data_IF_592284234777
#
_entry.id   IF_592284234777
#
_cell.length_a   1.000
_cell.length_b   1.000
_cell.length_c   1.000
_cell.angle_alpha   90.00
_cell.angle_beta   90.00
_cell.angle_gamma   90.00
#
_symmetry.space_group_name_H-M   'P 1'
#
loop_
_entity.id
_entity.type
_entity.pdbx_description
1 polymer ?
#
# COMPACT_ATOMS: atom_id res chain seq x y z
N UNK A 1 -40.17 -13.74 -28.14
CA UNK A 1 -40.51 -13.64 -26.69
C UNK A 1 -39.56 -15.12 -25.90
N UNK A 2 -38.26 -15.56 -26.75
CA UNK A 2 -37.65 -16.20 -26.36
C UNK A 2 -36.13 -16.09 -26.03
N UNK A 3 -35.68 -14.44 -26.38
CA UNK A 3 -34.77 -13.67 -26.03
C UNK A 3 -35.11 -13.11 -24.77
N UNK A 4 -36.09 -12.40 -24.49
CA UNK A 4 -36.13 -11.76 -23.34
C UNK A 4 -35.61 -12.83 -21.48
N UNK A 5 -36.30 -14.26 -21.85
CA UNK A 5 -35.83 -14.57 -20.48
C UNK A 5 -34.01 -15.20 -20.57
N UNK A 6 -33.47 -15.38 -21.36
CA UNK A 6 -31.94 -16.03 -21.18
C UNK A 6 -31.45 -14.07 -20.77
N UNK A 7 -32.14 -13.02 -21.18
CA UNK A 7 -31.91 -11.90 -20.53
C UNK A 7 -31.87 -11.92 -18.85
N UNK A 8 -32.67 -12.51 -18.14
CA UNK A 8 -32.76 -12.40 -16.78
C UNK A 8 -31.73 -13.49 -16.14
N UNK A 9 -31.70 -14.50 -16.76
CA UNK A 9 -30.43 -15.56 -16.23
C UNK A 9 -28.98 -14.93 -16.09
N UNK A 10 -29.08 -14.03 -16.80
CA UNK A 10 -27.53 -13.21 -17.56
C UNK A 10 -27.38 -12.24 -16.38
N UNK A 11 -28.28 -11.34 -15.93
CA UNK A 11 -28.26 -10.03 -15.35
C UNK A 11 -28.59 -10.92 -13.44
N UNK A 12 -28.99 -11.67 -13.75
CA UNK A 12 -28.64 -12.49 -11.89
C UNK A 12 -27.21 -12.60 -11.53
N UNK A 13 -27.38 -13.81 -12.84
CA UNK A 13 -25.51 -13.94 -12.70
C UNK A 13 -24.43 -12.92 -12.15
N UNK A 14 -24.95 -11.76 -12.54
CA UNK A 14 -23.96 -10.77 -12.81
C UNK A 14 -23.49 -10.27 -11.54
N UNK A 15 -24.79 -10.08 -10.64
CA UNK A 15 -24.81 -9.95 -8.96
C UNK A 15 -24.74 -11.01 -7.96
N UNK A 16 -24.62 -12.03 -8.66
CA UNK A 16 -24.05 -13.03 -7.25
C UNK A 16 -22.37 -12.97 -6.89
N UNK A 17 -21.97 -12.23 -8.16
CA UNK A 17 -20.24 -13.08 -8.44
C UNK A 17 -19.17 -11.51 -7.85
N UNK A 18 -20.04 -10.80 -6.65
CA UNK A 18 -19.11 -9.94 -5.95
C UNK A 18 -19.04 -10.75 -4.28
N UNK A 19 -17.81 -11.27 -4.67
CA UNK A 19 -17.56 -11.31 -2.84
C UNK A 19 -17.55 -9.91 -2.17
N UNK A 20 -18.21 -10.01 -1.15
CA UNK A 20 -18.22 -9.13 -0.21
C UNK A 20 -17.09 -9.41 0.65
N UNK A 21 -15.83 -9.69 -0.26
CA UNK A 21 -14.19 -10.05 0.51
C UNK A 21 -13.52 -8.73 0.78
N UNK A 22 -13.88 -7.41 0.49
CA UNK A 22 -13.40 -6.42 0.69
C UNK A 22 -13.94 -5.70 2.22
N UNK A 23 -14.93 -6.76 2.84
CA UNK A 23 -15.32 -5.76 3.97
C UNK A 23 -14.93 -6.12 5.35
N UNK A 24 -13.99 -7.38 5.28
CA UNK A 24 -13.05 -7.97 6.35
C UNK A 24 -11.69 -8.34 5.90
N UNK A 25 -11.21 -6.97 6.00
CA UNK A 25 -9.50 -6.72 6.60
C UNK A 25 -9.35 -5.22 6.48
N UNK A 26 -9.78 -4.40 6.66
CA UNK A 26 -9.71 -3.19 7.30
C UNK A 26 -9.61 -3.35 9.08
N UNK A 27 -8.51 -4.43 9.23
CA UNK A 27 -8.30 -4.44 10.42
C UNK A 27 -7.12 -3.33 10.34
N UNK A 28 -7.55 -1.83 10.49
CA UNK A 28 -7.25 -1.68 11.82
C UNK A 28 -5.73 -2.28 11.94
N UNK A 29 -4.88 -1.14 11.43
CA UNK A 29 -3.51 -1.16 12.55
C UNK A 29 -4.36 0.05 12.78
N UNK A 30 -4.94 0.05 13.84
CA UNK A 30 -4.95 1.29 14.91
C UNK A 30 -3.91 1.69 15.39
N UNK A 31 -3.12 2.67 14.72
CA UNK A 31 -2.16 4.10 14.68
C UNK A 31 -2.90 4.83 15.67
N UNK A 32 -3.28 4.37 17.36
CA UNK A 32 -3.57 5.30 18.16
C UNK A 32 -3.81 3.86 19.04
N UNK A 33 -2.19 4.29 19.77
CA UNK A 33 -1.83 4.73 21.10
C UNK A 33 -0.52 4.85 21.20
N UNK A 34 0.36 5.64 20.60
CA UNK A 34 1.61 6.60 21.16
C UNK A 34 0.94 8.12 21.54
N UNK A 35 1.02 8.10 22.71
CA UNK A 35 0.16 9.36 23.41
C UNK A 35 1.51 10.29 23.10
N UNK A 36 1.46 11.32 22.77
CA UNK A 36 2.25 12.33 22.70
C UNK A 36 2.19 12.62 24.32
N UNK A 37 3.62 12.18 24.58
CA UNK A 37 4.68 12.99 25.95
C UNK A 37 5.41 13.85 24.94
N UNK A 38 5.35 15.02 24.91
CA UNK A 38 5.95 15.96 25.10
C UNK A 38 6.56 16.07 26.65
N UNK A 39 8.36 15.10 26.79
CA UNK A 39 8.49 15.61 27.54
C UNK A 39 9.78 16.65 27.11
N UNK A 40 9.24 17.69 28.04
CA UNK A 40 9.98 18.59 28.14
C UNK A 40 11.70 18.09 28.46
N UNK A 41 12.59 18.26 27.73
CA UNK A 41 13.94 17.68 27.91
C UNK A 41 14.72 19.07 28.47
N UNK A 42 14.54 19.59 29.75
CA UNK A 42 15.69 20.59 30.01
C UNK A 42 16.96 20.16 29.49
N UNK A 43 17.66 21.46 28.91
CA UNK A 43 18.76 21.17 28.10
C UNK A 43 20.09 21.38 29.15
N UNK A 44 20.76 20.59 29.22
CA UNK A 44 22.06 20.23 30.96
C UNK A 44 23.11 20.97 29.69
N UNK A 45 23.34 22.32 29.77
CA UNK A 45 24.16 23.21 29.61
C UNK A 45 25.96 22.45 29.54
N UNK A 46 26.68 21.49 29.39
CA UNK A 46 27.99 21.14 29.47
C UNK A 46 28.60 21.92 28.35
N UNK A 47 29.69 22.81 29.01
CA UNK A 47 30.60 23.65 28.35
C UNK A 47 32.00 22.89 28.61
N UNK A 48 31.97 22.35 26.98
CA UNK A 48 33.48 22.41 26.82
C UNK A 48 33.88 23.20 25.26
N UNK A 49 34.62 23.67 25.50
CA UNK A 49 35.27 25.14 24.73
C UNK A 49 36.52 24.35 23.82
N UNK A 50 36.55 25.12 22.62
CA UNK A 50 37.89 24.91 21.85
C UNK A 50 37.97 24.10 20.72
N UNK A 51 37.10 23.81 19.89
CA UNK A 51 37.62 23.79 18.28
C UNK A 51 36.64 24.48 17.22
N UNK A 52 36.53 26.01 17.53
CA UNK A 52 35.28 26.14 16.88
C UNK A 52 36.30 27.26 15.13
N UNK A 53 36.16 26.52 14.06
CA UNK A 53 35.62 27.63 12.71
C UNK A 53 35.72 26.72 11.50
N UNK A 54 35.54 25.43 11.37
CA UNK A 54 35.39 24.96 10.55
C UNK A 54 33.85 23.78 10.41
N UNK A 55 33.36 23.61 11.69
CA UNK A 55 31.59 23.10 11.60
C UNK A 55 30.81 23.83 11.33
N UNK A 56 30.59 24.98 10.94
CA UNK A 56 29.48 25.85 10.48
C UNK A 56 28.71 25.81 9.52
N UNK A 57 29.83 25.05 8.22
CA UNK A 57 29.67 25.00 6.72
C UNK A 57 28.71 23.58 6.93
N UNK A 58 29.08 22.57 7.43
CA UNK A 58 28.44 21.41 6.82
C UNK A 58 27.45 20.98 8.21
N UNK A 59 27.12 21.66 9.21
CA UNK A 59 25.97 22.21 10.21
C UNK A 59 24.66 22.68 9.43
N UNK A 60 25.18 23.45 8.55
CA UNK A 60 23.91 24.47 7.17
C UNK A 60 23.50 23.63 6.47
N UNK A 61 24.75 22.28 5.75
CA UNK A 61 24.13 22.26 4.76
C UNK A 61 23.50 20.63 5.25
N UNK A 62 23.64 19.93 6.35
CA UNK A 62 22.69 18.97 7.17
C UNK A 62 21.08 19.52 7.53
N UNK A 63 21.13 20.76 8.16
CA UNK A 63 20.01 21.31 8.25
C UNK A 63 19.01 21.79 7.39
N UNK A 64 19.78 21.86 5.95
CA UNK A 64 19.31 21.89 4.88
C UNK A 64 18.36 20.51 3.91
N UNK A 65 19.05 19.86 4.41
CA UNK A 65 18.78 18.36 3.81
C UNK A 65 17.40 18.40 4.42
N UNK A 66 17.71 18.11 5.85
CA UNK A 66 16.63 18.04 6.99
C UNK A 66 15.27 18.66 6.53
N UNK A 67 15.18 19.90 6.32
CA UNK A 67 14.38 20.54 5.92
C UNK A 67 13.72 20.07 4.16
N UNK A 68 14.55 20.01 4.06
CA UNK A 68 13.92 19.30 2.25
C UNK A 68 13.28 18.05 2.44
N UNK A 69 13.70 17.33 3.33
CA UNK A 69 12.97 16.00 3.23
C UNK A 69 11.30 15.72 4.52
N UNK A 70 11.71 17.05 4.92
CA UNK A 70 10.52 17.07 6.34
C UNK A 70 9.51 18.07 4.96
N UNK A 71 10.11 18.94 4.06
CA UNK A 71 8.69 19.79 3.33
C UNK A 71 8.28 18.85 2.39
N UNK A 72 9.33 17.36 2.01
CA UNK A 72 8.31 16.40 0.55
C UNK A 72 7.78 15.74 1.20
N UNK A 73 8.13 14.93 2.63
CA UNK A 73 7.33 14.09 3.25
C UNK A 73 6.00 14.99 4.07
N UNK A 74 5.66 16.40 3.81
CA UNK A 74 4.52 16.88 4.48
C UNK A 74 3.71 16.86 3.19
N UNK A 75 4.19 17.35 2.08
CA UNK A 75 3.50 17.27 0.52
C UNK A 75 2.99 16.07 0.34
N UNK A 76 3.72 14.69 0.50
CA UNK A 76 3.91 13.70 0.11
C UNK A 76 2.08 13.05 0.98
N UNK A 77 2.40 13.48 2.48
CA UNK A 77 1.56 12.91 3.05
C UNK A 77 -0.12 13.73 2.89
N UNK A 78 0.09 14.82 2.01
CA UNK A 78 -0.60 15.88 1.99
C UNK A 78 -1.55 15.39 0.55
N UNK A 79 -1.14 15.00 -0.28
CA UNK A 79 -1.40 14.60 -1.84
C UNK A 79 -2.12 12.85 -1.33
N UNK A 80 -1.56 12.16 -0.69
CA UNK A 80 -2.37 10.68 0.09
C UNK A 80 -3.53 10.91 0.53
N UNK A 81 -3.64 12.02 1.43
CA UNK A 81 -4.58 12.58 2.44
C UNK A 81 -5.79 13.39 1.28
N UNK A 82 -5.30 13.70 0.30
CA UNK A 82 -6.24 14.35 -0.60
C UNK A 82 -6.53 13.34 -1.47
N UNK A 83 -5.80 11.99 -1.83
CA UNK A 83 -6.31 10.75 -2.69
C UNK A 83 -7.32 10.20 -1.98
N UNK A 84 -6.79 10.13 -0.66
CA UNK A 84 -8.10 9.25 1.11
C UNK A 84 -9.18 10.00 0.38
N UNK A 85 -9.54 11.22 0.70
CA UNK A 85 -11.20 12.06 0.65
C UNK A 85 -11.57 11.63 -0.72
N UNK A 86 -10.64 12.06 -1.90
CA UNK A 86 -11.76 11.22 -3.29
C UNK A 86 -11.82 10.37 -3.18
N UNK A 87 -10.96 8.82 -3.15
CA UNK A 87 -11.48 7.68 -3.01
C UNK A 87 -12.66 7.61 -1.96
N UNK A 88 -12.93 8.36 -1.02
CA UNK A 88 -14.30 8.14 0.13
C UNK A 88 -15.37 9.01 -0.08
N UNK A 89 -15.04 10.05 -1.32
CA UNK A 89 -16.22 10.48 -1.65
C UNK A 89 -16.51 9.61 -2.93
N UNK A 90 -15.82 9.52 -3.99
CA UNK A 90 -16.47 8.39 -5.19
C UNK A 90 -17.28 6.76 -4.54
N UNK A 91 -16.54 6.62 -3.33
CA UNK A 91 -17.28 5.56 -2.94
C UNK A 91 -18.53 5.72 -1.98
N UNK A 92 -18.78 6.85 -1.35
CA UNK A 92 -19.94 7.31 -1.19
C UNK A 92 -21.11 7.72 -2.20
N UNK A 93 -21.06 8.27 -3.14
CA UNK A 93 -21.12 8.24 -4.59
C UNK A 93 -21.67 7.59 -5.33
N UNK A 94 -20.93 6.44 -5.57
CA UNK A 94 -21.25 5.42 -5.93
C UNK A 94 -22.33 4.54 -4.87
N UNK A 95 -22.08 3.87 -3.83
CA UNK A 95 -23.36 3.82 -2.98
C UNK A 95 -24.58 4.02 -3.18
N UNK A 96 -24.87 5.58 -2.95
CA UNK A 96 -25.81 6.27 -3.11
C UNK A 96 -26.21 5.95 -4.35
N UNK A 97 -26.00 6.19 -5.34
CA UNK A 97 -26.21 6.07 -6.61
C UNK A 97 -26.62 4.07 -7.15
N UNK A 98 -26.09 3.49 -6.51
CA UNK A 98 -26.94 1.89 -6.06
C UNK A 98 -27.68 1.80 -5.64
N UNK A 99 -28.07 2.72 -4.30
CA UNK A 99 -28.94 2.42 -3.92
C UNK A 99 -30.24 3.11 -4.27
N UNK A 100 -30.34 4.19 -5.74
CA UNK A 100 -31.11 4.28 -6.31
C UNK A 100 -31.64 3.66 -7.53
N UNK A 101 -30.81 2.90 -7.80
CA UNK A 101 -30.61 2.20 -8.91
C UNK A 101 -31.34 1.17 -8.34
N UNK A 102 -31.79 0.21 -7.56
CA UNK A 102 -32.17 -0.96 -6.56
C UNK A 102 -33.22 -0.41 -6.16
N UNK A 103 -33.65 0.61 -5.85
CA UNK A 103 -35.10 1.34 -5.33
C UNK A 103 -36.56 0.91 -6.66
N UNK A 104 -35.36 1.50 -7.96
CA UNK A 104 -36.56 1.90 -9.21
C UNK A 104 -36.57 0.16 -9.78
N UNK A 105 -35.41 -0.55 -9.78
CA UNK A 105 -35.63 -1.81 -10.44
C UNK A 105 -36.93 -2.69 -10.29
N UNK A 106 -37.38 -2.40 -8.84
CA UNK A 106 -38.30 -3.34 -8.61
C UNK A 106 -39.45 -2.90 -9.20
N UNK A 107 -39.47 -1.34 -9.15
CA UNK A 107 -40.60 -1.12 -10.25
C UNK A 107 -40.70 -1.22 -12.01
N UNK A 108 -39.23 -1.16 -12.60
CA UNK A 108 -39.31 -1.54 -13.89
C UNK A 108 -39.50 -2.75 -13.92
N UNK A 109 -39.68 -3.90 -13.31
CA UNK A 109 -39.63 -5.22 -12.98
C UNK A 109 -41.24 -5.87 -13.12
N UNK A 110 -42.03 -4.80 -12.39
CA UNK A 110 -43.57 -4.44 -12.73
C UNK A 110 -43.86 -4.10 -13.88
N UNK A 111 -43.27 -2.91 -14.85
CA UNK A 111 -43.13 -2.94 -16.01
C UNK A 111 -43.12 -3.98 -17.05
N UNK A 112 -43.17 -5.24 -16.84
CA UNK A 112 -42.76 -5.92 -17.56
C UNK A 112 -43.86 -6.53 -18.59
N UNK A 113 -43.48 -5.44 -20.00
CA UNK A 113 -44.48 -6.12 -21.45
C UNK A 113 -45.40 -5.06 -21.21
N UNK A 114 -45.62 -4.25 -20.27
CA UNK A 114 -46.44 -2.64 -20.44
C UNK A 114 -46.08 -1.65 -21.23
N UNK A 115 -46.16 -0.79 -22.02
CA UNK A 115 -45.41 0.03 -22.32
C UNK A 115 -46.63 1.63 -22.04
N UNK A 116 -47.08 1.41 -20.86
CA UNK A 116 -47.71 2.84 -20.85
C UNK A 116 -47.29 3.98 -20.14
N UNK A 117 -47.25 5.18 -20.60
CA UNK A 117 -46.29 6.49 -20.37
C UNK A 117 -45.93 6.58 -18.85
N UNK A 118 -46.64 5.41 -17.34
CA UNK A 118 -46.01 5.45 -16.36
C UNK A 118 -44.80 5.28 -16.51
N UNK A 119 -44.56 3.72 -17.00
CA UNK A 119 -43.68 2.67 -17.55
C UNK A 119 -42.34 3.12 -18.19
N UNK A 120 -42.89 4.13 -19.29
CA UNK A 120 -41.69 4.43 -19.46
C UNK A 120 -40.95 5.42 -18.74
N UNK A 121 -41.96 6.34 -18.18
CA UNK A 121 -41.01 7.22 -17.40
C UNK A 121 -39.83 6.27 -16.12
N UNK A 122 -40.62 5.31 -15.52
CA UNK A 122 -39.89 4.32 -14.42
C UNK A 122 -38.76 3.76 -14.78
N UNK A 123 -38.91 3.69 -16.50
CA UNK A 123 -37.97 2.66 -17.47
C UNK A 123 -36.70 4.20 -17.62
N UNK A 124 -36.80 5.35 -18.09
CA UNK A 124 -35.83 6.18 -18.07
C UNK A 124 -35.24 6.42 -16.62
N UNK A 125 -36.30 6.88 -15.51
CA UNK A 125 -35.94 6.97 -14.38
C UNK A 125 -34.90 6.03 -14.08
N UNK A 126 -34.91 4.73 -14.68
CA UNK A 126 -34.09 3.41 -14.17
C UNK A 126 -32.88 4.03 -15.26
N UNK A 127 -32.69 4.30 -16.48
CA UNK A 127 -31.25 4.67 -17.20
C UNK A 127 -30.65 5.80 -16.14
N UNK A 128 -31.37 6.32 -16.64
CA UNK A 128 -30.37 7.94 -15.66
C UNK A 128 -29.73 7.81 -14.28
N UNK A 129 -30.43 6.74 -13.38
CA UNK A 129 -29.49 6.04 -12.35
C UNK A 129 -28.52 5.11 -12.68
N UNK A 130 -29.12 4.24 -13.48
CA UNK A 130 -28.04 3.09 -13.98
C UNK A 130 -26.68 3.65 -14.19
N UNK A 131 -26.70 4.81 -15.30
CA UNK A 131 -25.78 6.07 -16.11
C UNK A 131 -24.47 6.24 -14.78
N UNK A 132 -25.83 7.02 -13.63
CA UNK A 132 -24.87 7.81 -13.22
C UNK A 132 -24.08 6.75 -11.88
N UNK A 133 -24.58 5.87 -11.69
CA UNK A 133 -24.22 4.71 -10.99
C UNK A 133 -22.72 4.00 -11.71
N UNK A 134 -22.66 4.11 -12.74
CA UNK A 134 -21.49 3.43 -13.87
C UNK A 134 -20.43 4.43 -13.81
N UNK A 135 -21.28 5.98 -14.10
CA UNK A 135 -20.11 7.13 -13.69
C UNK A 135 -19.10 6.96 -12.93
N UNK A 136 -20.07 7.06 -11.77
CA UNK A 136 -19.30 6.50 -10.27
C UNK A 136 -18.95 5.65 -9.79
N UNK A 137 -19.03 4.18 -10.86
CA UNK A 137 -18.47 3.55 -10.29
C UNK A 137 -16.51 3.66 -11.20
N UNK A 138 -17.13 4.30 -12.33
CA UNK A 138 -15.77 4.63 -13.29
C UNK A 138 -14.67 5.13 -12.08
N UNK A 139 -15.37 6.53 -11.70
CA UNK A 139 -14.37 7.47 -11.00
C UNK A 139 -14.16 6.97 -9.67
N UNK A 140 -14.77 5.87 -9.50
CA UNK A 140 -14.03 5.10 -7.91
C UNK A 140 -13.19 4.36 -8.32
N UNK A 141 -13.32 3.51 -9.36
CA UNK A 141 -11.58 2.84 -9.83
C UNK A 141 -10.41 3.84 -9.91
N UNK A 142 -11.19 4.79 -10.64
CA UNK A 142 -9.20 5.93 -10.53
C UNK A 142 -9.19 6.23 -10.01
N UNK A 143 -9.92 6.89 -9.01
CA UNK A 143 -9.80 7.34 -7.55
C UNK A 143 -9.11 6.28 -6.60
N UNK A 144 -9.12 5.10 -6.81
CA UNK A 144 -8.28 3.56 -6.55
C UNK A 144 -6.40 3.78 -6.93
N UNK A 145 -6.85 3.92 -8.33
CA UNK A 145 -5.58 3.41 -9.29
C UNK A 145 -4.63 5.01 -9.14
N UNK A 146 -5.28 6.13 -8.53
CA UNK A 146 -4.39 7.28 -8.84
C UNK A 146 -3.86 7.02 -7.31
N UNK A 147 -4.45 7.03 -6.10
CA UNK A 147 -4.01 6.65 -4.74
C UNK A 147 -3.13 5.51 -4.86
N UNK A 148 -2.82 4.91 -5.81
CA UNK A 148 -1.89 3.58 -6.10
C UNK A 148 -0.13 4.34 -6.99
N UNK A 149 -0.56 5.46 -8.08
CA UNK A 149 0.17 6.23 -8.90
C UNK A 149 1.04 7.10 -7.55
N UNK A 150 0.03 7.81 -6.14
CA UNK A 150 0.85 8.32 -5.30
C UNK A 150 1.29 7.77 -4.18
N UNK A 151 1.02 6.30 -4.36
CA UNK A 151 2.26 5.65 -3.58
C UNK A 151 3.54 5.14 -4.21
N UNK A 152 3.39 4.58 -5.66
CA UNK A 152 4.81 4.13 -6.20
C UNK A 152 5.61 5.44 -6.14
N UNK A 153 5.28 6.25 -6.66
CA UNK A 153 5.69 7.98 -7.30
C UNK A 153 6.33 8.23 -5.76
N UNK A 154 5.55 8.14 -4.80
CA UNK A 154 6.71 8.82 -2.98
C UNK A 154 6.79 7.47 -2.32
N UNK A 155 7.16 6.22 -3.32
CA UNK A 155 8.09 5.02 -2.38
C UNK A 155 9.47 5.40 -2.91
N UNK A 156 10.20 5.41 -1.70
CA UNK A 156 11.84 5.43 -2.11
C UNK A 156 12.52 4.10 -2.32
N UNK A 157 12.07 2.71 -2.01
CA UNK A 157 12.43 1.75 -1.67
C UNK A 157 12.21 0.97 -3.41
N UNK A 158 11.80 1.61 -4.07
CA UNK A 158 11.45 1.26 -5.97
C UNK A 158 12.32 2.08 -6.70
N UNK A 159 12.95 1.24 -7.23
CA UNK A 159 14.00 2.18 -8.47
C UNK A 159 13.27 2.56 -9.70
N UNK A 160 13.83 3.64 -10.42
CA UNK A 160 13.21 4.56 -11.37
C UNK A 160 12.70 3.57 -12.21
N UNK A 161 13.52 2.40 -12.73
CA UNK A 161 12.44 1.16 -14.01
C UNK A 161 11.52 0.61 -13.80
N UNK A 162 11.97 0.23 -12.24
CA UNK A 162 10.43 -0.19 -11.45
C UNK A 162 9.02 0.71 -11.15
N UNK A 163 9.79 1.69 -10.52
CA UNK A 163 8.89 3.01 -10.90
C UNK A 163 8.16 2.84 -12.18
N UNK A 164 9.02 3.43 -13.07
CA UNK A 164 8.46 3.92 -14.87
C UNK A 164 7.63 2.45 -14.86
N UNK A 165 8.15 1.12 -14.85
CA UNK A 165 6.56 -0.28 -15.21
C UNK A 165 5.97 -0.07 -14.35
N UNK A 166 5.68 0.13 -12.91
CA UNK A 166 4.17 0.29 -12.37
C UNK A 166 3.60 1.41 -12.80
N UNK A 167 3.78 2.04 -13.21
CA UNK A 167 3.22 3.92 -13.18
C UNK A 167 2.81 3.64 -14.95
N UNK A 168 3.43 3.11 -16.10
CA UNK A 168 3.21 2.46 -17.05
C UNK A 168 1.81 1.93 -17.33
N UNK A 169 2.10 0.84 -16.28
CA UNK A 169 0.30 -0.40 -16.19
C UNK A 169 -0.51 0.56 -16.14
N UNK A 170 -0.38 1.16 -14.88
CA UNK A 170 -1.23 2.00 -14.15
C UNK A 170 -2.08 2.96 -15.19
N UNK A 171 -1.49 3.48 -15.98
CA UNK A 171 -1.93 4.98 -16.74
C UNK A 171 -2.59 4.14 -18.15
N UNK A 172 -2.28 2.59 -18.08
CA UNK A 172 -2.67 2.30 -19.33
C UNK A 172 -4.17 1.91 -18.88
N UNK A 173 -3.89 1.51 -17.72
CA UNK A 173 -5.30 0.80 -17.14
C UNK A 173 -6.66 2.13 -16.43
N UNK A 174 -5.53 3.29 -16.56
CA UNK A 174 -6.54 4.60 -15.72
C UNK A 174 -7.45 5.04 -17.44
N UNK A 175 -6.34 4.63 -18.47
CA UNK A 175 -7.18 4.89 -19.86
C UNK A 175 -8.21 4.21 -20.63
N UNK A 176 -8.23 3.02 -19.90
CA UNK A 176 -9.22 1.72 -20.65
C UNK A 176 -10.19 2.13 -19.77
N UNK A 177 -10.31 2.48 -18.47
CA UNK A 177 -11.20 3.19 -17.56
C UNK A 177 -12.13 4.46 -18.37
N UNK A 178 -11.42 5.45 -18.49
CA UNK A 178 -11.85 6.65 -19.27
C UNK A 178 -12.65 6.74 -20.42
N UNK A 179 -11.92 5.51 -21.05
CA UNK A 179 -12.43 5.60 -22.54
C UNK A 179 -14.13 5.02 -22.20
N UNK A 180 -14.18 3.78 -21.21
CA UNK A 180 -15.13 3.03 -20.69
C UNK A 180 -16.07 4.03 -19.70
N UNK A 181 -15.69 5.44 -19.43
CA UNK A 181 -16.14 6.22 -18.87
C UNK A 181 -17.27 7.01 -20.17
N UNK A 182 -16.08 7.73 -20.57
CA UNK A 182 -16.59 8.30 -22.34
C UNK A 182 -18.12 7.37 -22.71
N UNK A 183 -17.73 6.18 -23.05
CA UNK A 183 -18.77 5.80 -23.72
C UNK A 183 -20.17 5.66 -22.91
N UNK A 184 -19.94 6.01 -21.40
CA UNK A 184 -21.23 6.19 -20.67
C UNK A 184 -21.69 7.63 -20.90
N UNK A 185 -20.86 8.78 -20.60
CA UNK A 185 -21.55 10.24 -20.84
C UNK A 185 -22.12 10.56 -22.39
N UNK A 186 -21.36 9.10 -23.45
CA UNK A 186 -22.21 9.85 -24.67
C UNK A 186 -23.11 8.84 -24.67
N UNK A 187 -23.88 8.22 -23.85
CA UNK A 187 -25.43 7.29 -23.77
C UNK A 187 -26.06 8.10 -23.78
N UNK A 188 -26.67 9.27 -24.76
CA UNK A 188 -27.84 10.15 -25.07
C UNK A 188 -29.23 9.34 -24.14
N UNK A 189 -29.85 10.76 -24.02
CA UNK A 189 -31.54 10.27 -23.31
C UNK A 189 -32.13 9.17 -24.41
N UNK A 190 -31.92 8.90 -25.81
CA UNK A 190 -32.37 7.66 -26.64
C UNK A 190 -31.78 6.58 -26.62
N UNK A 191 -30.87 6.35 -25.89
CA UNK A 191 -29.75 4.73 -25.44
C UNK A 191 -30.79 4.33 -25.34
N UNK A 192 -30.53 2.31 -25.95
CA UNK A 192 -31.42 1.42 -25.62
C UNK A 192 -30.21 0.67 -24.09
N UNK A 193 -31.85 0.23 -23.61
CA UNK A 193 -31.01 -0.60 -22.28
C UNK A 193 -29.94 -1.59 -22.89
N UNK A 194 -29.69 -2.15 -24.15
CA UNK A 194 -28.57 -2.89 -24.28
C UNK A 194 -27.86 -2.15 -24.38
N UNK A 195 -27.10 -0.69 -24.84
CA UNK A 195 -26.23 -0.41 -24.46
C UNK A 195 -25.56 -0.04 -23.38
N UNK A 196 -26.63 0.38 -22.41
CA UNK A 196 -26.21 0.49 -20.96
C UNK A 196 -25.41 -0.69 -20.44
N UNK A 197 -26.05 -1.90 -21.11
CA UNK A 197 -25.52 -2.97 -20.07
C UNK A 197 -24.36 -3.69 -21.51
N UNK A 198 -24.17 -3.15 -22.17
CA UNK A 198 -22.34 -3.09 -22.65
C UNK A 198 -21.82 -2.61 -22.17
N UNK A 199 -21.81 -0.98 -22.15
CA UNK A 199 -20.81 -0.35 -21.20
C UNK A 199 -20.58 -0.54 -19.65
N UNK A 200 -21.34 -1.27 -19.17
CA UNK A 200 -21.57 -1.81 -17.70
C UNK A 200 -20.31 -3.03 -17.54
N UNK A 201 -20.98 -3.46 -18.72
CA UNK A 201 -20.20 -4.94 -18.58
C UNK A 201 -18.79 -4.28 -19.23
N UNK A 202 -18.25 -3.71 -20.19
CA UNK A 202 -16.70 -2.97 -20.08
C UNK A 202 -16.25 -2.15 -18.70
N UNK A 203 -16.89 -1.31 -18.09
CA UNK A 203 -15.97 -1.17 -16.81
C UNK A 203 -16.37 -2.42 -16.10
N UNK A 204 -17.39 -3.30 -15.71
CA UNK A 204 -16.84 -4.31 -15.03
C UNK A 204 -15.78 -5.05 -15.03
N UNK A 205 -15.72 -5.50 -16.56
CA UNK A 205 -14.43 -6.29 -17.15
C UNK A 205 -12.97 -5.43 -16.61
N UNK A 206 -13.13 -3.80 -16.86
CA UNK A 206 -12.44 -3.18 -16.90
C UNK A 206 -11.66 -3.22 -15.74
N UNK A 207 -12.55 -2.91 -14.72
CA UNK A 207 -12.72 -3.04 -12.97
C UNK A 207 -12.05 -4.38 -12.40
N UNK A 208 -12.24 -5.58 -12.96
CA UNK A 208 -11.59 -6.64 -12.49
C UNK A 208 -10.49 -7.32 -13.18
N UNK A 209 -10.25 -6.47 -14.58
CA UNK A 209 -8.49 -6.64 -14.93
C UNK A 209 -7.21 -5.48 -14.17
N UNK A 210 -8.10 -4.24 -14.34
CA UNK A 210 -7.08 -2.90 -13.42
C UNK A 210 -6.90 -2.99 -12.16
N UNK A 211 -8.20 -2.88 -11.28
CA UNK A 211 -8.18 -2.96 -9.94
C UNK A 211 -8.07 -4.09 -9.29
N UNK A 212 -8.65 -5.04 -9.86
CA UNK A 212 -8.43 -6.51 -8.79
C UNK A 212 -7.34 -7.09 -9.04
N UNK A 213 -6.40 -6.94 -10.26
CA UNK A 213 -5.02 -7.77 -10.38
C UNK A 213 -4.00 -6.97 -10.46
N UNK A 214 -4.19 -5.47 -10.98
CA UNK A 214 -2.66 -4.99 -11.43
C UNK A 214 -2.68 -3.97 -10.06
N UNK A 215 -3.36 -3.25 -9.65
CA UNK A 215 -3.46 -2.47 -8.12
C UNK A 215 -3.19 -3.26 -7.23
N UNK A 216 -3.61 -4.68 -7.41
CA UNK A 216 -2.85 -5.67 -6.29
C UNK A 216 -1.68 -6.09 -6.16
N UNK A 217 -1.33 -6.07 -7.81
CA UNK A 217 0.69 -6.80 -7.70
C UNK A 217 1.43 -5.05 -7.85
N UNK A 218 0.87 -3.98 -7.84
CA UNK A 218 1.54 -3.23 -7.98
C UNK A 218 1.46 -2.50 -6.48
N UNK A 219 0.54 -2.73 -5.63
CA UNK A 219 0.63 -2.29 -3.58
C UNK A 219 1.54 -3.39 -3.67
N UNK A 220 1.51 -4.73 -3.55
CA UNK A 220 2.49 -5.72 -3.61
C UNK A 220 3.54 -5.61 -3.02
N UNK A 221 3.91 -5.04 -4.59
CA UNK A 221 5.57 -4.57 -5.17
C UNK A 221 6.10 -3.53 -4.12
N UNK A 222 5.20 -2.50 -4.37
CA UNK A 222 5.41 -1.65 -3.47
C UNK A 222 5.92 -1.87 -1.93
N UNK A 223 4.92 -3.08 -1.02
CA UNK A 223 5.04 -3.71 -0.04
C UNK A 223 6.48 -4.48 0.08
N UNK A 224 6.73 -5.23 -0.90
CA UNK A 224 7.90 -5.92 -1.13
C UNK A 224 9.03 -5.01 -1.08
N UNK A 225 9.39 -4.24 -1.92
CA UNK A 225 9.90 -3.15 -2.34
C UNK A 225 10.42 -2.48 -0.62
N UNK A 226 9.54 -2.26 0.32
CA UNK A 226 9.81 -1.83 1.47
C UNK A 226 10.16 -2.66 2.98
N UNK A 227 10.25 -4.02 2.43
CA UNK A 227 10.39 -4.94 3.31
C UNK A 227 12.38 -5.12 2.67
N UNK A 228 12.19 -4.97 1.68
CA UNK A 228 14.34 -4.72 0.93
C UNK A 228 14.47 -3.87 1.55
N UNK A 229 13.98 -2.98 1.95
CA UNK A 229 14.76 -1.91 2.80
C UNK A 229 15.09 -1.55 3.91
N UNK A 230 13.75 -2.72 4.57
CA UNK A 230 13.85 -3.05 6.10
C UNK A 230 15.10 -4.08 6.27
N UNK A 231 15.06 -5.43 5.13
CA UNK A 231 15.70 -6.25 5.62
C UNK A 231 17.48 -5.28 5.00
N UNK A 232 17.96 -4.80 4.40
CA UNK A 232 19.01 -4.42 4.16
C UNK A 232 19.56 -3.46 5.60
N UNK A 233 18.79 -2.71 5.98
CA UNK A 233 18.86 -2.01 7.30
C UNK A 233 19.61 -3.26 8.46
N UNK A 234 18.01 -4.41 8.19
CA UNK A 234 19.07 -5.43 9.27
C UNK A 234 19.94 -5.97 8.91
N UNK A 235 20.27 -6.20 7.88
CA UNK A 235 21.96 -6.76 6.94
C UNK A 235 23.03 -6.04 7.72
N UNK A 236 22.75 -4.68 7.89
CA UNK A 236 23.57 -3.69 8.00
C UNK A 236 23.91 -4.11 9.76
N UNK A 237 22.93 -3.91 10.48
CA UNK A 237 22.85 -4.39 11.92
C UNK A 237 23.32 -5.15 12.45
N UNK A 238 23.50 -6.44 11.40
CA UNK A 238 23.38 -7.79 12.00
C UNK A 238 25.29 -7.55 11.70
N UNK A 239 25.95 -7.13 10.79
CA UNK A 239 27.17 -6.80 10.88
C UNK A 239 27.91 -5.88 11.87
N UNK A 240 27.19 -5.22 12.31
CA UNK A 240 27.63 -4.34 13.65
C UNK A 240 27.42 -5.21 14.78
N UNK A 241 26.90 -6.05 14.97
CA UNK A 241 26.71 -6.91 16.02
C UNK A 241 27.68 -8.16 16.33
N UNK A 242 27.70 -8.50 15.05
CA UNK A 242 28.47 -9.94 14.83
C UNK A 242 30.23 -8.89 15.75
N UNK A 243 30.65 -7.99 14.87
CA UNK A 243 31.70 -7.20 15.28
C UNK A 243 31.71 -7.01 16.95
N UNK A 244 30.84 -6.28 17.27
CA UNK A 244 30.50 -6.31 18.83
C UNK A 244 30.69 -7.19 19.71
N UNK A 245 29.45 -8.59 19.66
CA UNK A 245 29.73 -9.87 20.09
C UNK A 245 31.61 -10.27 19.76
N UNK A 246 32.01 -10.23 18.46
CA UNK A 246 33.44 -10.91 18.10
C UNK A 246 34.15 -9.91 19.46
N UNK A 247 34.17 -8.61 19.65
CA UNK A 247 34.68 -7.53 20.45
C UNK A 247 34.85 -8.14 22.01
N UNK A 248 33.40 -9.00 22.77
CA UNK A 248 33.06 -8.93 23.79
C UNK A 248 34.45 -10.24 24.46
N UNK A 249 34.08 -11.49 23.01
CA UNK A 249 34.96 -12.46 22.94
C UNK A 249 36.45 -12.30 23.02
N UNK A 250 36.64 -11.10 22.62
CA UNK A 250 38.06 -11.37 22.24
C UNK A 250 38.39 -10.56 23.92
N UNK A 251 37.88 -9.94 24.37
CA UNK A 251 37.91 -9.16 25.69
C UNK A 251 37.82 -10.19 26.72
N UNK A 252 37.82 -11.42 26.75
CA UNK A 252 37.25 -12.27 27.99
C UNK A 252 35.70 -12.49 28.36
N UNK A 253 34.58 -11.32 28.25
CA UNK A 253 33.27 -12.04 28.39
C UNK A 253 32.94 -13.21 27.94
N UNK A 254 31.78 -13.67 28.64
CA UNK A 254 30.83 -14.69 28.47
C UNK A 254 29.87 -14.13 27.60
N UNK A 255 29.82 -14.28 26.38
CA UNK A 255 28.95 -14.32 25.12
C UNK A 255 28.63 -15.48 24.35
N UNK A 256 28.24 -16.44 25.51
CA UNK A 256 26.94 -17.81 25.26
C UNK A 256 26.05 -17.39 24.62
N UNK A 257 25.25 -16.47 25.57
CA UNK A 257 23.59 -16.08 25.53
C UNK A 257 23.38 -15.33 23.97
N UNK A 258 24.86 -14.11 24.08
CA UNK A 258 24.02 -13.39 22.82
C UNK A 258 24.60 -13.80 21.64
N UNK A 259 25.77 -14.75 21.68
CA UNK A 259 25.91 -15.63 20.05
C UNK A 259 24.66 -16.71 20.12
N UNK A 260 24.10 -16.71 20.77
CA UNK A 260 22.72 -17.37 21.20
C UNK A 260 21.80 -16.92 20.04
N UNK A 261 21.77 -15.65 20.77
CA UNK A 261 20.49 -14.95 20.35
C UNK A 261 21.15 -14.05 18.86
N UNK A 262 22.02 -14.06 18.66
CA UNK A 262 22.82 -13.30 17.48
C UNK A 262 22.61 -14.68 16.06
N UNK A 263 22.69 -15.50 16.72
CA UNK A 263 22.37 -16.80 15.10
C UNK A 263 20.76 -16.89 15.02
N UNK A 264 19.98 -16.92 16.37
CA UNK A 264 18.56 -16.50 16.23
C UNK A 264 18.28 -15.60 15.16
N UNK A 265 19.03 -14.21 15.59
CA UNK A 265 18.25 -13.18 14.86
C UNK A 265 18.90 -13.19 13.33
N UNK A 266 20.02 -13.73 12.75
CA UNK A 266 20.53 -13.99 11.59
C UNK A 266 19.40 -15.04 10.97
N UNK A 267 18.99 -16.07 11.56
CA UNK A 267 18.45 -16.85 11.28
C UNK A 267 16.98 -16.35 10.81
N UNK A 268 16.58 -15.54 11.14
CA UNK A 268 15.60 -14.80 10.89
C UNK A 268 15.44 -13.84 9.84
N UNK A 269 16.60 -13.08 10.07
CA UNK A 269 16.66 -12.09 8.43
C UNK A 269 16.78 -12.95 7.14
N UNK A 270 17.99 -14.02 7.22
CA UNK A 270 17.39 -14.88 5.81
C UNK A 270 15.91 -15.62 5.77
N UNK A 271 15.39 -16.15 6.81
CA UNK A 271 13.87 -16.76 6.71
C UNK A 271 13.34 -15.41 5.88
N UNK A 272 13.33 -14.06 6.27
CA UNK A 272 12.74 -12.89 5.61
C UNK A 272 13.01 -12.83 4.15
N UNK A 273 14.46 -12.92 4.12
CA UNK A 273 14.75 -12.62 2.90
C UNK A 273 14.95 -13.71 1.89
N UNK A 274 14.45 -14.63 2.13
CA UNK A 274 13.84 -16.16 1.40
C UNK A 274 12.52 -15.98 0.84
N UNK A 275 11.92 -15.50 2.06
CA UNK A 275 10.10 -15.16 1.37
C UNK A 275 10.30 -13.96 0.68
N UNK A 276 10.86 -13.03 1.08
CA UNK A 276 10.80 -11.46 0.13
C UNK A 276 10.59 -11.98 -1.19
N UNK A 277 12.36 -12.05 -1.35
CA UNK A 277 12.54 -13.19 -2.67
C UNK A 277 11.43 -14.10 -3.72
N UNK A 278 11.29 -14.98 -2.87
CA UNK A 278 10.01 -15.59 -3.36
C UNK A 278 8.90 -14.77 -3.88
N UNK A 279 8.43 -13.57 -2.64
CA UNK A 279 6.88 -13.04 -3.09
C UNK A 279 7.15 -12.29 -4.06
N UNK A 280 8.73 -11.89 -4.53
CA UNK A 280 8.67 -10.72 -5.89
C UNK A 280 8.87 -11.80 -7.01
N UNK A 281 9.32 -12.66 -6.96
CA UNK A 281 9.15 -13.71 -8.05
C UNK A 281 7.60 -14.31 -8.25
N UNK A 282 6.81 -14.35 -7.28
CA UNK A 282 5.48 -14.70 -7.37
C UNK A 282 4.57 -13.20 -8.13
N UNK A 283 4.88 -12.45 -7.43
CA UNK A 283 4.24 -11.03 -8.52
C UNK A 283 4.82 -10.89 -9.77
N UNK A 284 5.80 -11.14 -9.97
CA UNK A 284 6.05 -11.44 -11.45
C UNK A 284 5.26 -12.97 -11.75
N UNK A 285 4.93 -13.49 -11.67
CA UNK A 285 4.04 -14.63 -12.82
C UNK A 285 3.03 -14.19 -12.35
N UNK A 286 1.92 -13.13 -11.79
CA UNK A 286 0.24 -13.18 -11.68
C UNK A 286 0.09 -12.60 -13.11
N UNK A 287 1.16 -11.43 -13.78
CA UNK A 287 1.03 -11.47 -15.11
C UNK A 287 0.61 -12.08 -16.22
N UNK A 288 1.22 -13.53 -16.02
CA UNK A 288 1.48 -14.32 -17.15
C UNK A 288 0.24 -15.99 -16.38
N UNK A 289 0.43 -15.77 -15.30
CA UNK A 289 -0.66 -17.12 -14.11
C UNK A 289 -1.86 -17.59 -15.21
N UNK A 290 -2.25 -18.62 -15.31
CA UNK A 290 -3.73 -18.95 -15.67
C UNK A 290 -4.68 -18.67 -14.41
N UNK A 291 -4.14 -18.83 -13.34
CA UNK A 291 -5.31 -18.40 -12.25
C UNK A 291 -4.54 -17.25 -11.31
N UNK A 292 -4.76 -15.51 -11.84
CA UNK A 292 -4.02 -14.94 -11.21
C UNK A 292 -4.59 -14.50 -9.88
N UNK A 293 -5.42 -14.87 -9.78
CA UNK A 293 -6.14 -14.87 -8.08
C UNK A 293 -4.97 -15.85 -7.18
N UNK A 294 -5.32 -17.25 -7.55
CA UNK A 294 -4.07 -17.65 -6.72
C UNK A 294 -2.53 -16.91 -6.56
N UNK A 295 -2.29 -16.66 -7.45
CA UNK A 295 -0.87 -16.38 -7.89
C UNK A 295 -0.47 -15.13 -7.27
N UNK A 296 -1.99 -14.14 -6.69
CA UNK A 296 -1.51 -13.16 -6.27
C UNK A 296 -1.98 -13.48 -4.59
N UNK A 297 -2.72 -14.23 -4.21
CA UNK A 297 -2.66 -14.56 -3.14
C UNK A 297 -1.41 -15.69 -2.57
N UNK A 298 -0.95 -16.36 -3.29
CA UNK A 298 0.66 -16.73 -2.68
C UNK A 298 1.57 -15.85 -2.34
N UNK A 299 1.42 -14.74 -3.37
CA UNK A 299 2.24 -13.72 -3.24
C UNK A 299 2.76 -12.35 -1.97
N UNK A 300 1.05 -12.94 -1.97
CA UNK A 300 1.01 -11.52 -0.83
C UNK A 300 0.75 -12.49 0.74
N UNK A 301 0.93 -13.97 0.61
CA UNK A 301 0.98 -14.85 1.96
C UNK A 301 2.70 -14.94 1.96
N UNK A 302 3.34 -14.87 0.80
CA UNK A 302 4.62 -14.74 1.07
C UNK A 302 5.46 -13.45 1.53
N UNK A 303 4.73 -12.04 0.96
CA UNK A 303 4.71 -10.99 1.55
C UNK A 303 4.80 -10.60 3.61
N UNK A 304 3.54 -11.57 3.65
CA UNK A 304 3.25 -11.46 5.32
C UNK A 304 4.29 -12.15 6.33
N UNK A 305 4.58 -13.58 5.62
CA UNK A 305 5.40 -14.44 6.43
C UNK A 305 6.82 -13.66 6.32
N UNK A 306 7.38 -13.24 5.64
CA UNK A 306 9.13 -12.38 5.06
C UNK A 306 8.66 -11.41 6.38
N UNK A 307 7.02 -10.87 6.78
CA UNK A 307 7.28 -9.15 7.08
C UNK A 307 7.34 -9.98 8.77
N UNK A 308 6.66 -10.94 9.05
CA UNK A 308 6.67 -11.89 10.39
C UNK A 308 8.07 -11.85 10.96
N UNK A 309 8.53 -12.78 9.74
CA UNK A 309 9.88 -13.03 10.17
C UNK A 309 10.82 -11.88 10.83
N UNK A 310 10.52 -10.53 10.08
CA UNK A 310 11.20 -9.70 10.40
C UNK A 310 10.93 -8.76 11.47
N UNK A 311 9.75 -9.17 12.05
CA UNK A 311 8.85 -8.98 13.36
C UNK A 311 9.73 -9.50 14.66
N UNK A 312 9.78 -10.94 14.59
CA UNK A 312 10.59 -11.98 15.11
C UNK A 312 12.23 -11.72 15.21
N UNK A 313 13.01 -11.24 14.14
CA UNK A 313 14.05 -10.73 14.22
C UNK A 313 14.21 -8.87 14.65
N UNK A 314 13.08 -8.62 14.57
CA UNK A 314 13.46 -7.38 15.78
C UNK A 314 13.02 -7.68 17.27
N UNK A 315 11.91 -8.18 17.94
CA UNK A 315 11.87 -8.90 19.06
C UNK A 315 13.36 -9.81 19.66
N UNK A 316 14.02 -10.46 18.47
CA UNK A 316 15.59 -11.55 18.99
C UNK A 316 16.39 -9.92 18.88
N UNK A 317 16.34 -9.31 18.50
CA UNK A 317 17.33 -8.26 18.66
C UNK A 317 17.67 -7.34 19.32
N UNK A 318 16.26 -7.15 19.95
CA UNK A 318 16.05 -6.50 21.42
C UNK A 318 16.12 -7.11 22.77
N UNK A 319 16.53 -8.42 22.43
CA UNK A 319 16.65 -9.61 23.95
C UNK A 319 18.33 -9.45 23.38
N UNK A 320 19.25 -9.41 22.42
CA UNK A 320 20.50 -9.16 21.94
C UNK A 320 20.96 -8.24 22.78
N UNK A 321 20.59 -6.91 22.09
CA UNK A 321 20.48 -5.85 22.80
C UNK A 321 20.92 -5.84 24.28
N UNK A 322 19.83 -6.06 25.01
CA UNK A 322 19.62 -6.61 26.31
C UNK A 322 20.54 -6.90 26.96
N UNK A 323 21.26 -8.22 26.59
CA UNK A 323 22.11 -9.08 27.48
C UNK A 323 23.13 -8.43 26.85
N UNK A 324 23.86 -7.69 25.89
CA UNK A 324 24.79 -6.60 25.87
C UNK A 324 25.09 -5.88 26.94
N UNK A 325 24.06 -5.56 27.06
CA UNK A 325 23.59 -4.33 28.07
C UNK A 325 24.26 -4.68 29.18
N UNK A 326 23.42 -5.99 29.65
CA UNK A 326 23.65 -6.33 30.81
C UNK A 326 24.89 -7.11 31.64
N UNK A 327 26.05 -7.24 30.19
CA UNK A 327 27.10 -8.09 30.41
C UNK A 327 28.19 -6.73 30.77
N UNK A 328 27.59 -5.41 31.39
CA UNK A 328 28.23 -4.44 31.97
C UNK A 328 29.37 -3.92 31.04
N UNK A 329 28.52 -3.34 29.91
CA UNK A 329 29.97 -2.28 28.95
C UNK A 329 28.97 -0.63 29.37
N UNK A 330 29.89 -0.22 30.69
CA UNK A 330 29.33 1.01 30.59
C UNK A 330 30.57 2.13 29.86
N UNK A 331 30.66 1.18 28.70
CA UNK A 331 31.53 2.00 27.61
C UNK A 331 31.81 1.41 26.25
N UNK A 332 31.18 0.53 25.65
CA UNK A 332 31.11 0.21 24.28
C UNK A 332 29.28 0.06 23.70
N UNK A 333 28.67 0.44 24.50
CA UNK A 333 27.10 0.82 24.10
C UNK A 333 26.80 2.00 23.23
N UNK A 334 28.14 2.93 24.35
CA UNK A 334 28.12 4.46 23.46
C UNK A 334 28.34 4.75 22.31
N UNK A 335 29.48 3.79 21.28
CA UNK A 335 30.15 3.55 20.43
C UNK A 335 28.53 3.39 19.29
N UNK A 336 27.87 2.27 19.74
CA UNK A 336 27.00 1.93 18.81
C UNK A 336 25.75 2.78 18.50
N UNK A 337 25.36 3.75 20.14
CA UNK A 337 24.53 5.34 19.99
C UNK A 337 25.04 6.46 19.04
N UNK A 338 26.65 6.58 19.27
CA UNK A 338 27.04 7.77 18.06
C UNK A 338 27.26 7.00 16.71
N UNK A 339 27.80 5.76 16.48
CA UNK A 339 27.77 4.91 14.72
C UNK A 339 26.07 5.12 14.36
N UNK A 340 25.29 4.88 15.31
CA UNK A 340 23.85 5.03 14.54
C UNK A 340 23.49 6.09 14.27
N UNK A 341 23.75 7.83 15.09
CA UNK A 341 23.78 8.79 14.26
C UNK A 341 24.35 9.46 13.56
N UNK A 342 25.82 8.60 13.06
CA UNK A 342 26.41 8.78 12.20
C UNK A 342 26.02 8.37 10.69
N UNK A 343 25.28 7.00 10.76
CA UNK A 343 24.80 6.34 9.55
C UNK A 343 23.27 6.67 9.31
N UNK A 344 22.86 7.06 9.92
CA UNK A 344 20.99 7.44 10.19
C UNK A 344 21.37 9.16 9.64
N UNK A 345 22.15 9.97 10.05
CA UNK A 345 23.13 11.05 9.45
C UNK A 345 22.75 11.16 7.89
N UNK A 346 23.29 9.92 7.44
CA UNK A 346 24.05 10.21 6.09
C UNK A 346 22.67 9.50 5.63
N UNK A 347 21.59 8.78 5.75
CA UNK A 347 20.74 8.14 5.13
C UNK A 347 19.82 8.60 5.40
N UNK A 348 19.41 9.79 6.70
CA UNK A 348 18.03 10.44 7.06
C UNK A 348 18.62 11.36 6.23
N UNK A 349 19.19 11.67 5.40
CA UNK A 349 19.63 12.77 4.16
C UNK A 349 18.39 12.20 3.12
N UNK A 350 17.98 11.54 3.49
CA UNK A 350 16.86 11.18 2.65
C UNK A 350 15.81 10.01 2.69
N UNK A 351 15.83 9.93 4.06
CA UNK A 351 14.52 9.24 5.50
C UNK A 351 14.48 10.48 6.28
N UNK A 352 13.78 11.69 5.68
CA UNK A 352 12.33 11.77 6.85
C UNK A 352 11.07 12.38 6.37
#
# INVERSE_FOLDING_TARGET
MKKINVLIVVMMLVLSAVPIAFAEDTAVVSAEDTANQTEDDEETEDESDETEEDDTEEKSAKEKIKNKAIARRAEAKQKVLEARERMLEARANYIDAKQKVVGVKAEVLKCKGDDSEECEEIRDRYKAHAEKMLLNAADRVLAVLDKITEKVEDSEDLDEAEKSEILADIDEKMAEIEEARDVIENIGEDSDVDEIKEAAVTIKEAWKRSVKFSAKVALGRVINARLKGITQRMDTLEDKLDRIVSRMEVQGYDVEDSKELFEEFSGKLDEAEEKYGAAKDKYAEVLTADDKEEASKEAKDLVKESHDALKEAHEVLKDLLKEIRESKQEGIVEEIEEEDEEETEEDEGDEE
#
